data_IF_461667586603
#
_entry.id   IF_461667586603
#
_cell.length_a   1.000
_cell.length_b   1.000
_cell.length_c   1.000
_cell.angle_alpha   90.00
_cell.angle_beta   90.00
_cell.angle_gamma   90.00
#
_symmetry.space_group_name_H-M   'P 1'
#
loop_
_entity.id
_entity.type
_entity.pdbx_description
1 polymer ?
#
# COMPACT_ATOMS: atom_id res chain seq x y z
N UNK A 1 3.29 -14.74 73.95
CA UNK A 1 4.05 -14.47 72.97
C UNK A 1 3.52 -14.76 71.38
N UNK A 2 3.63 -13.53 70.80
CA UNK A 2 2.39 -13.03 69.77
C UNK A 2 3.46 -13.36 68.60
N UNK A 3 3.29 -14.70 67.92
CA UNK A 3 3.76 -14.48 66.29
C UNK A 3 2.66 -14.31 65.27
N UNK A 4 3.17 -13.26 64.58
CA UNK A 4 1.98 -12.31 63.55
C UNK A 4 1.62 -13.00 62.21
N UNK A 5 0.87 -12.54 62.26
CA UNK A 5 -0.03 -12.90 60.36
C UNK A 5 0.91 -11.88 59.67
N UNK A 6 1.47 -12.47 58.61
CA UNK A 6 1.85 -11.67 57.31
C UNK A 6 2.12 -12.45 56.53
N UNK A 7 2.30 -12.48 55.16
CA UNK A 7 0.70 -11.90 54.51
C UNK A 7 -0.07 -13.09 53.34
N UNK A 8 -1.11 -12.58 52.58
CA UNK A 8 -1.40 -13.98 51.92
C UNK A 8 -0.56 -13.04 50.38
N UNK A 9 -0.15 -13.94 49.53
CA UNK A 9 0.91 -13.72 48.32
C UNK A 9 -0.71 -13.41 47.59
N UNK A 10 -1.08 -11.85 47.02
CA UNK A 10 -1.58 -11.67 46.29
C UNK A 10 -1.17 -12.27 44.57
N UNK A 11 -2.07 -12.52 43.77
CA UNK A 11 -1.69 -13.62 42.47
C UNK A 11 -1.60 -11.91 41.66
N UNK A 12 -0.37 -11.76 40.88
CA UNK A 12 0.03 -10.65 40.10
C UNK A 12 0.02 -11.69 38.23
N UNK A 13 -1.68 -12.23 37.79
CA UNK A 13 -1.91 -12.25 36.68
C UNK A 13 -1.11 -11.02 35.33
N UNK A 14 0.18 -11.34 35.50
CA UNK A 14 0.96 -10.91 34.46
C UNK A 14 -0.10 -10.52 32.93
N UNK A 15 -1.02 -10.38 32.50
CA UNK A 15 -1.25 -10.34 31.04
C UNK A 15 -0.45 -9.71 30.29
N UNK A 16 0.80 -10.17 29.49
CA UNK A 16 1.79 -9.63 29.02
C UNK A 16 1.06 -9.59 27.58
N UNK A 17 0.14 -8.55 27.47
CA UNK A 17 -0.36 -8.12 26.11
C UNK A 17 1.36 -7.65 25.19
N UNK A 18 1.55 -8.95 24.47
CA UNK A 18 2.41 -8.34 23.41
C UNK A 18 2.13 -7.80 22.54
N UNK A 19 2.66 -6.65 22.52
CA UNK A 19 2.73 -5.58 21.19
C UNK A 19 2.85 -6.59 19.93
N UNK A 20 2.37 -6.97 19.09
CA UNK A 20 2.88 -7.54 17.96
C UNK A 20 3.24 -6.61 16.75
N UNK A 21 5.00 -5.94 17.10
CA UNK A 21 4.84 -5.44 16.28
C UNK A 21 5.19 -6.31 14.63
N UNK A 22 4.59 -5.66 14.00
CA UNK A 22 4.50 -5.77 12.65
C UNK A 22 6.19 -5.75 11.74
N UNK A 23 6.46 -7.11 11.19
CA UNK A 23 8.26 -6.67 10.51
C UNK A 23 7.90 -6.47 9.86
N UNK A 24 9.27 -5.41 9.69
CA UNK A 24 9.24 -4.59 8.68
C UNK A 24 9.28 -5.02 7.53
N UNK A 25 8.78 -5.00 6.21
CA UNK A 25 8.79 -5.79 4.32
C UNK A 25 10.68 -5.56 4.28
N UNK A 26 10.99 -6.85 3.85
CA UNK A 26 12.56 -6.17 3.45
C UNK A 26 12.87 -5.12 2.62
N UNK A 27 13.80 -4.70 2.48
CA UNK A 27 14.26 -3.42 1.86
C UNK A 27 13.82 -4.05 -0.08
N UNK A 28 14.52 -5.26 -0.35
CA UNK A 28 13.61 -5.41 -1.78
C UNK A 28 12.39 -5.15 -1.74
N UNK A 29 11.64 -5.88 -0.82
CA UNK A 29 10.19 -5.97 -0.89
C UNK A 29 9.88 -3.94 -0.88
N UNK A 30 9.99 -3.40 -0.20
CA UNK A 30 9.89 -2.08 -0.28
C UNK A 30 10.48 -1.21 -1.77
N UNK A 31 11.66 -1.46 -1.94
CA UNK A 31 11.74 -1.10 -3.39
C UNK A 31 10.94 -1.62 -4.46
N UNK A 32 10.79 -2.55 -4.92
CA UNK A 32 9.89 -3.52 -5.38
C UNK A 32 8.70 -2.47 -5.70
N UNK A 33 7.94 -2.26 -4.37
CA UNK A 33 6.28 -1.46 -4.03
C UNK A 33 6.33 -0.37 -4.28
N UNK A 34 7.97 0.32 -4.22
CA UNK A 34 7.84 1.44 -4.86
C UNK A 34 7.97 1.71 -6.01
N UNK A 35 8.20 0.98 -6.52
CA UNK A 35 8.61 1.17 -8.14
C UNK A 35 7.21 0.85 -8.80
N UNK A 36 6.08 -0.15 -8.11
CA UNK A 36 4.52 -0.36 -8.72
C UNK A 36 3.58 0.95 -8.43
N UNK A 37 4.31 2.12 -7.13
CA UNK A 37 3.55 2.92 -6.91
C UNK A 37 3.97 4.20 -8.31
N UNK A 38 5.07 4.35 -8.19
CA UNK A 38 5.38 5.02 -9.15
C UNK A 38 5.09 4.94 -10.93
N UNK A 39 5.30 4.06 -10.95
CA UNK A 39 3.92 3.15 -12.14
C UNK A 39 2.61 3.87 -11.86
N UNK A 40 2.07 3.48 -11.03
CA UNK A 40 0.66 3.69 -10.79
C UNK A 40 0.42 5.17 -10.80
N UNK A 41 1.03 6.19 -10.07
CA UNK A 41 1.43 7.61 -10.11
C UNK A 41 0.87 7.87 -11.51
N UNK A 42 2.30 7.63 -12.38
CA UNK A 42 2.40 7.87 -13.78
C UNK A 42 0.84 8.08 -14.56
N UNK A 43 0.37 6.11 -14.59
CA UNK A 43 -0.79 5.97 -14.99
C UNK A 43 -1.65 6.73 -14.69
N UNK A 44 -2.23 7.09 -13.36
CA UNK A 44 -3.29 8.20 -12.73
C UNK A 44 -2.76 9.44 -13.34
N UNK A 45 -1.79 9.80 -13.38
CA UNK A 45 -1.47 11.20 -14.12
C UNK A 45 -1.60 11.29 -15.29
N UNK A 46 -1.42 10.46 -16.12
CA UNK A 46 -2.09 10.26 -17.35
C UNK A 46 -3.87 10.23 -18.10
N UNK A 47 -4.24 9.54 -16.79
CA UNK A 47 -5.79 9.55 -16.14
C UNK A 47 -6.37 10.92 -16.34
N UNK A 48 -5.53 11.75 -15.47
CA UNK A 48 -6.22 13.09 -14.66
C UNK A 48 -6.14 14.03 -16.05
N UNK A 49 -4.85 13.64 -17.11
CA UNK A 49 -4.60 14.49 -17.84
C UNK A 49 -5.56 13.98 -19.44
N UNK A 50 -6.65 13.66 -18.97
CA UNK A 50 -7.51 12.84 -20.02
C UNK A 50 -7.07 12.00 -21.69
N UNK A 51 -5.69 11.58 -20.74
CA UNK A 51 -5.17 10.38 -22.17
C UNK A 51 -6.65 9.14 -21.99
N UNK A 52 -6.69 8.83 -23.65
CA UNK A 52 -7.58 7.76 -23.89
C UNK A 52 -7.11 6.52 -23.25
N UNK A 53 -7.78 5.52 -22.08
CA UNK A 53 -7.33 4.06 -22.25
C UNK A 53 -6.65 3.46 -23.40
N UNK A 54 -7.50 3.40 -24.33
CA UNK A 54 -7.00 2.69 -25.26
C UNK A 54 -5.21 2.96 -26.05
N UNK A 55 -5.33 4.16 -25.95
CA UNK A 55 -3.54 4.87 -25.74
C UNK A 55 -2.77 4.24 -24.67
N UNK A 56 -3.20 4.69 -23.82
CA UNK A 56 -2.20 3.62 -22.54
C UNK A 56 -2.33 2.58 -22.46
N UNK A 57 -3.04 1.45 -23.06
CA UNK A 57 -3.36 -0.12 -23.15
C UNK A 57 -2.26 -0.75 -24.38
N UNK A 58 -1.77 0.56 -24.83
CA UNK A 58 -0.71 0.17 -26.14
C UNK A 58 0.97 0.11 -25.69
N UNK A 59 0.96 0.84 -24.06
CA UNK A 59 2.50 1.22 -23.79
C UNK A 59 2.84 -0.53 -23.24
N UNK A 60 3.84 -0.80 -23.15
CA UNK A 60 4.84 -2.24 -22.88
C UNK A 60 6.24 -2.09 -22.73
N UNK A 61 6.42 -2.73 -21.16
CA UNK A 61 7.30 -2.78 -20.96
C UNK A 61 8.75 -3.39 -21.16
N UNK A 62 8.04 -4.00 -22.47
CA UNK A 62 8.83 -5.57 -22.86
C UNK A 62 8.82 -6.35 -21.86
N UNK A 63 8.55 -6.55 -21.29
CA UNK A 63 8.13 -7.44 -19.95
C UNK A 63 6.84 -7.92 -19.81
N UNK A 64 6.21 -9.15 -20.44
CA UNK A 64 5.50 -9.89 -20.42
C UNK A 64 4.25 -9.47 -18.84
N UNK A 65 4.80 -10.14 -17.95
CA UNK A 65 4.38 -9.69 -16.51
C UNK A 65 4.47 -8.40 -16.12
N UNK A 66 5.01 -7.20 -16.24
CA UNK A 66 5.03 -6.01 -15.84
C UNK A 66 3.85 -5.29 -16.74
N UNK A 67 3.87 -6.21 -17.89
CA UNK A 67 2.78 -5.32 -18.73
C UNK A 67 1.25 -5.48 -18.28
N UNK A 68 1.35 -7.08 -18.28
CA UNK A 68 -0.40 -7.48 -17.41
C UNK A 68 -0.10 -6.18 -15.98
N UNK A 69 0.75 -6.26 -15.34
CA UNK A 69 0.50 -5.49 -14.21
C UNK A 69 0.25 -3.85 -14.39
N UNK A 70 0.73 -3.62 -15.42
CA UNK A 70 0.03 -2.27 -16.00
C UNK A 70 -1.24 -2.06 -16.34
N UNK A 71 -1.71 -2.95 -17.01
CA UNK A 71 -2.84 -3.53 -17.66
C UNK A 71 -3.84 -3.27 -16.47
N UNK A 72 -3.52 -4.23 -15.47
CA UNK A 72 -4.71 -3.46 -14.28
C UNK A 72 -4.42 -2.55 -13.28
N UNK A 73 -3.39 -1.75 -13.26
CA UNK A 73 -3.29 -0.34 -12.89
C UNK A 73 -4.02 0.54 -13.85
N UNK A 74 -3.68 0.56 -14.99
CA UNK A 74 -4.65 0.77 -16.13
C UNK A 74 -6.04 0.93 -16.29
N UNK A 75 -6.19 -0.22 -15.94
CA UNK A 75 -8.14 -0.40 -15.73
C UNK A 75 -8.87 0.27 -14.52
N UNK A 76 -8.09 0.13 -13.37
CA UNK A 76 -7.82 0.51 -12.33
C UNK A 76 -7.65 2.11 -12.21
N UNK A 77 -6.99 2.78 -12.96
CA UNK A 77 -7.22 4.15 -12.96
C UNK A 77 -8.32 5.16 -13.53
N UNK A 78 -8.90 4.16 -14.33
CA UNK A 78 -9.95 4.70 -15.40
C UNK A 78 -11.14 3.93 -14.45
N UNK A 79 -11.18 3.62 -13.46
CA UNK A 79 -12.67 3.90 -12.53
C UNK A 79 -12.48 4.42 -12.07
N UNK A 80 -11.39 5.82 -12.08
CA UNK A 80 -11.68 7.23 -11.24
C UNK A 80 -11.98 8.12 -12.55
N UNK A 81 -12.66 9.06 -11.98
CA UNK A 81 -12.89 10.43 -12.92
C UNK A 81 -11.85 11.25 -12.83
N UNK A 82 -11.32 12.02 -13.97
CA UNK A 82 -10.40 13.15 -14.45
C UNK A 82 -10.98 14.13 -13.70
N UNK A 83 -10.23 14.73 -12.66
CA UNK A 83 -10.93 16.18 -12.02
C UNK A 83 -10.11 17.22 -12.78
N UNK A 84 -11.10 18.44 -12.45
CA UNK A 84 -11.14 20.03 -13.16
C UNK A 84 -9.59 20.55 -12.63
N UNK A 85 -9.71 20.54 -11.32
CA UNK A 85 -8.75 21.42 -10.33
C UNK A 85 -7.52 20.33 -10.15
N UNK A 86 -6.25 21.70 -10.45
CA UNK A 86 -4.92 20.71 -10.09
C UNK A 86 -4.71 20.03 -8.87
N UNK A 87 -5.46 20.67 -8.40
CA UNK A 87 -5.36 20.40 -6.37
C UNK A 87 -5.82 18.85 -6.07
N UNK A 88 -7.33 18.51 -7.13
CA UNK A 88 -8.08 16.92 -6.87
C UNK A 88 -6.56 16.29 -8.00
N UNK A 89 -6.62 16.59 -9.08
CA UNK A 89 -5.65 15.73 -9.70
C UNK A 89 -4.55 15.21 -8.82
N UNK A 90 -3.52 16.26 -7.95
CA UNK A 90 -2.57 15.98 -7.11
C UNK A 90 -3.07 14.89 -6.25
N UNK A 91 -4.27 15.05 -5.60
CA UNK A 91 -4.72 14.26 -4.68
C UNK A 91 -4.91 13.02 -5.09
N UNK A 92 -5.76 12.67 -5.96
CA UNK A 92 -5.51 11.56 -6.83
C UNK A 92 -5.08 10.33 -7.43
N UNK A 93 -3.93 11.30 -7.80
CA UNK A 93 -2.57 10.71 -8.28
C UNK A 93 -1.68 10.19 -6.92
N UNK A 94 -1.69 10.80 -5.25
CA UNK A 94 -1.09 10.46 -4.30
C UNK A 94 -1.81 9.21 -3.54
N UNK A 95 -3.00 9.55 -3.51
CA UNK A 95 -4.12 8.27 -3.21
C UNK A 95 -3.96 7.01 -4.03
N UNK A 96 -3.80 7.11 -5.45
CA UNK A 96 -3.87 5.53 -6.13
C UNK A 96 -2.20 5.16 -5.97
N UNK A 97 -1.41 5.91 -6.04
CA UNK A 97 -0.05 5.79 -5.63
C UNK A 97 0.45 4.95 -4.07
N UNK A 98 -0.28 5.56 -3.51
CA UNK A 98 -0.61 4.71 -1.67
C UNK A 98 -1.49 3.64 -2.07
N UNK A 99 -2.54 3.49 -2.63
CA UNK A 99 -3.29 2.59 -3.14
C UNK A 99 -2.33 1.43 -3.37
N UNK A 100 -2.03 1.50 -4.51
CA UNK A 100 -0.71 0.27 -5.28
C UNK A 100 0.29 0.02 -4.50
N UNK A 101 0.80 0.99 -3.59
CA UNK A 101 1.87 0.60 -3.05
C UNK A 101 1.53 -0.33 -1.92
N UNK A 102 0.89 -0.10 -1.14
CA UNK A 102 -0.62 -0.49 -0.13
C UNK A 102 -0.67 -1.99 -0.60
N UNK A 103 -1.79 -2.30 -1.54
CA UNK A 103 -1.40 -3.61 -2.68
C UNK A 103 -0.50 -4.33 -2.81
N UNK A 104 0.49 -4.04 -2.88
CA UNK A 104 1.86 -4.56 -3.08
C UNK A 104 2.46 -5.55 -1.93
N UNK A 105 2.66 -4.55 -0.83
CA UNK A 105 2.91 -4.95 0.16
C UNK A 105 1.96 -6.53 0.60
N UNK A 106 0.96 -6.12 0.23
CA UNK A 106 0.20 -7.32 1.05
C UNK A 106 0.24 -8.16 0.48
N UNK A 107 0.72 -8.27 -1.00
CA UNK A 107 0.43 -9.34 -2.19
C UNK A 107 1.96 -9.96 -1.62
N UNK A 108 2.92 -9.57 -1.36
CA UNK A 108 4.80 -9.95 -0.90
C UNK A 108 4.55 -9.96 0.57
N UNK A 109 3.68 -9.96 1.45
CA UNK A 109 3.85 -10.52 2.66
C UNK A 109 3.05 -11.46 2.51
N UNK A 110 2.35 -12.26 1.80
CA UNK A 110 2.21 -13.74 1.68
C UNK A 110 2.98 -14.64 1.13
#
# INVERSE_FOLDING_TARGET
MRILVVGTALAALAAYSGIALAAKPSDETLSYCTSVSEMAGSVMKNRQNEVSMAKMMKATAGDPSVDALGAEVIKDAYSTSAFRTEENQKRAVSEFENKWFSICLKAKDK
#
